data_IF_071634224206
#
_entry.id   IF_071634224206
#
_cell.length_a   1.000
_cell.length_b   1.000
_cell.length_c   1.000
_cell.angle_alpha   90.00
_cell.angle_beta   90.00
_cell.angle_gamma   90.00
#
_symmetry.space_group_name_H-M   'P 1'
#
loop_
_entity.id
_entity.type
_entity.pdbx_description
1 polymer ?
#
# COMPACT_ATOMS: atom_id res chain seq x y z
N UNK A 1 28.73 17.90 -24.87
CA UNK A 1 27.79 17.14 -23.29
C UNK A 1 26.30 17.96 -23.29
N UNK A 2 25.87 16.47 -23.68
CA UNK A 2 24.11 16.52 -23.61
C UNK A 2 23.49 17.09 -21.85
N UNK A 3 22.59 17.54 -22.12
CA UNK A 3 21.36 16.98 -20.89
C UNK A 3 20.95 15.63 -20.37
N UNK A 4 21.35 14.99 -20.80
CA UNK A 4 21.07 13.42 -20.86
C UNK A 4 22.36 13.05 -20.02
N UNK A 5 24.12 13.77 -20.14
CA UNK A 5 25.02 13.57 -19.23
C UNK A 5 25.25 14.01 -17.84
N UNK A 6 24.12 15.10 -17.74
CA UNK A 6 24.05 15.92 -16.53
C UNK A 6 23.20 15.07 -16.18
N UNK A 7 21.93 14.22 -16.61
CA UNK A 7 20.84 14.14 -16.04
C UNK A 7 21.34 12.62 -15.30
N UNK A 8 22.40 11.69 -16.03
CA UNK A 8 22.67 10.51 -15.69
C UNK A 8 23.96 10.55 -14.63
N UNK A 9 24.61 12.02 -14.22
CA UNK A 9 25.63 12.00 -13.43
C UNK A 9 24.93 12.82 -12.54
N UNK A 10 23.69 13.22 -12.22
CA UNK A 10 22.99 13.47 -11.38
C UNK A 10 22.38 12.37 -10.64
N UNK A 11 22.04 11.43 -11.35
CA UNK A 11 21.27 9.86 -10.87
C UNK A 11 22.75 9.40 -10.11
N UNK A 12 23.70 9.25 -10.69
CA UNK A 12 25.14 8.37 -9.92
C UNK A 12 25.62 9.33 -9.01
N UNK A 13 25.52 10.60 -9.20
CA UNK A 13 26.00 11.65 -7.49
C UNK A 13 25.15 10.76 -7.16
N UNK A 14 23.44 10.87 -6.95
CA UNK A 14 22.76 10.84 -6.12
C UNK A 14 22.65 9.29 -5.35
N UNK A 15 23.46 8.48 -6.19
CA UNK A 15 23.79 7.08 -5.59
C UNK A 15 25.09 6.98 -4.40
N UNK A 16 25.36 7.95 -4.75
CA UNK A 16 26.78 7.38 -4.06
C UNK A 16 26.75 8.36 -2.90
N UNK A 17 25.47 9.48 -2.35
CA UNK A 17 24.74 10.30 -1.75
C UNK A 17 23.98 9.53 -0.54
N UNK A 18 23.29 8.56 -0.89
CA UNK A 18 22.41 8.05 -0.63
C UNK A 18 23.20 6.50 0.30
N UNK A 19 24.60 6.34 0.46
CA UNK A 19 25.35 5.39 1.19
C UNK A 19 25.01 6.35 2.95
N UNK A 20 25.05 7.45 2.95
CA UNK A 20 25.48 8.53 4.38
C UNK A 20 24.62 8.70 5.12
N UNK A 21 23.09 8.83 4.78
CA UNK A 21 21.74 9.04 5.96
C UNK A 21 20.41 8.56 5.81
N UNK A 22 20.18 7.86 6.00
CA UNK A 22 18.51 8.02 6.74
C UNK A 22 17.52 8.32 5.83
N UNK A 23 17.36 8.39 4.61
CA UNK A 23 16.01 8.62 3.68
C UNK A 23 15.80 7.35 3.11
N UNK A 24 14.51 7.16 3.15
CA UNK A 24 14.06 6.32 2.82
C UNK A 24 14.20 6.11 1.06
N UNK A 25 14.43 4.90 0.17
CA UNK A 25 14.55 5.17 -0.99
C UNK A 25 13.51 5.07 -1.70
N UNK A 26 12.58 5.06 -1.35
CA UNK A 26 10.90 4.84 -1.46
C UNK A 26 10.84 6.34 -2.05
N UNK A 27 10.83 7.12 -0.57
CA UNK A 27 10.93 8.91 -1.14
C UNK A 27 11.05 9.29 -1.98
N UNK A 28 12.88 8.79 -2.10
CA UNK A 28 14.13 9.27 -3.46
C UNK A 28 13.57 9.24 -4.53
N UNK A 29 12.85 8.19 -4.91
CA UNK A 29 12.16 7.45 -6.36
C UNK A 29 11.14 8.37 -6.03
N UNK A 30 10.10 8.34 -5.72
CA UNK A 30 9.08 9.85 -5.25
C UNK A 30 9.62 10.94 -6.01
N UNK A 31 10.20 11.50 -5.27
CA UNK A 31 10.48 12.87 -5.41
C UNK A 31 11.22 13.14 -6.85
N UNK A 32 12.16 11.84 -7.22
CA UNK A 32 12.66 12.24 -8.75
C UNK A 32 11.81 12.40 -9.77
N UNK A 33 10.64 10.97 -9.30
CA UNK A 33 9.68 11.29 -10.58
C UNK A 33 9.24 12.77 -10.86
N UNK A 34 8.91 12.82 -9.31
CA UNK A 34 8.27 14.90 -9.21
C UNK A 34 8.57 15.68 -9.82
N UNK A 35 10.24 15.34 -9.64
CA UNK A 35 11.11 16.40 -10.24
C UNK A 35 11.25 16.54 -11.79
N UNK A 36 10.84 15.40 -12.41
CA UNK A 36 10.76 14.80 -13.56
C UNK A 36 9.62 15.37 -14.50
N UNK A 37 8.52 15.32 -13.71
CA UNK A 37 7.13 15.63 -14.20
C UNK A 37 7.17 16.85 -13.90
N UNK A 38 8.06 17.68 -12.99
CA UNK A 38 7.82 19.42 -12.79
C UNK A 38 8.83 20.29 -13.89
N UNK A 39 9.56 19.52 -14.52
CA UNK A 39 10.97 19.54 -15.45
C UNK A 39 10.31 19.76 -16.74
N UNK A 40 9.39 18.26 -16.78
CA UNK A 40 8.79 18.21 -18.11
C UNK A 40 7.87 19.15 -18.81
N UNK A 41 7.23 19.54 -17.91
CA UNK A 41 6.22 20.99 -17.62
C UNK A 41 6.72 22.64 -18.23
N UNK A 42 7.68 22.62 -17.78
CA UNK A 42 8.54 23.97 -17.82
C UNK A 42 9.52 23.08 -19.61
N UNK A 43 9.93 22.34 -19.75
CA UNK A 43 9.75 21.97 -21.65
C UNK A 43 8.83 21.99 -22.29
N UNK A 44 8.47 21.37 -21.82
CA UNK A 44 6.58 21.63 -23.07
C UNK A 44 6.14 23.21 -23.04
N UNK A 45 6.37 23.70 -21.93
CA UNK A 45 5.68 25.33 -22.04
C UNK A 45 7.62 25.83 -23.40
N UNK A 46 8.57 25.68 -22.77
CA UNK A 46 9.87 26.12 -24.06
C UNK A 46 10.22 25.70 -25.11
N UNK A 47 9.22 24.56 -25.32
CA UNK A 47 8.83 23.84 -26.59
C UNK A 47 7.78 24.93 -27.16
N UNK A 48 6.66 24.87 -26.35
CA UNK A 48 5.44 25.44 -27.13
C UNK A 48 5.81 27.09 -27.35
N UNK A 49 6.83 27.51 -26.81
CA UNK A 49 7.20 29.32 -26.58
C UNK A 49 8.24 29.09 -28.10
N UNK A 50 9.14 27.84 -28.87
CA UNK A 50 10.10 28.09 -29.70
C UNK A 50 8.45 27.87 -30.99
N UNK A 51 7.67 26.80 -30.66
CA UNK A 51 6.67 26.75 -31.96
C UNK A 51 5.80 27.89 -32.32
N UNK A 52 5.81 28.81 -30.66
CA UNK A 52 4.54 30.18 -31.12
C UNK A 52 5.80 31.17 -31.94
N UNK A 53 6.96 30.90 -31.86
CA UNK A 53 8.19 32.07 -32.50
C UNK A 53 8.21 31.58 -33.93
N UNK A 54 8.34 30.56 -34.37
CA UNK A 54 8.43 30.05 -35.66
C UNK A 54 7.48 30.29 -36.56
N UNK A 55 6.27 29.96 -36.07
CA UNK A 55 4.74 30.61 -36.41
C UNK A 55 4.36 31.89 -36.69
N UNK A 56 4.64 32.85 -35.82
CA UNK A 56 5.39 34.35 -35.88
C UNK A 56 6.17 34.50 -37.15
N UNK A 57 7.25 34.12 -37.20
CA UNK A 57 8.15 34.19 -38.11
C UNK A 57 7.46 33.64 -39.73
N UNK A 58 6.96 32.54 -40.09
CA UNK A 58 6.23 32.04 -41.07
C UNK A 58 5.14 33.20 -41.19
N UNK A 59 4.08 33.76 -40.41
CA UNK A 59 3.37 34.83 -40.63
C UNK A 59 3.79 36.01 -41.02
N UNK A 60 5.33 36.19 -40.75
CA UNK A 60 5.90 37.40 -40.84
C UNK A 60 6.47 37.26 -42.76
N UNK A 61 6.88 36.49 -43.10
CA UNK A 61 7.06 35.70 -44.36
C UNK A 61 6.26 35.81 -45.34
N UNK A 62 4.50 35.35 -45.07
CA UNK A 62 3.75 35.02 -45.29
C UNK A 62 3.38 36.94 -45.63
N UNK A 63 2.95 37.15 -44.99
CA UNK A 63 2.96 38.95 -45.05
C UNK A 63 3.63 39.64 -46.23
N UNK A 64 5.09 39.61 -45.70
CA UNK A 64 6.09 40.32 -47.03
C UNK A 64 5.51 39.63 -48.21
N UNK A 65 5.24 38.16 -48.31
CA UNK A 65 5.34 37.61 -49.96
C UNK A 65 4.16 38.32 -50.54
N UNK A 66 2.99 37.97 -49.37
CA UNK A 66 1.99 39.05 -49.81
C UNK A 66 2.02 40.75 -50.11
N UNK A 67 2.59 41.24 -49.19
CA UNK A 67 3.15 42.19 -50.06
C UNK A 67 3.75 42.60 -51.28
N UNK A 68 4.73 41.20 -51.63
CA UNK A 68 5.68 41.70 -53.07
C UNK A 68 4.59 41.59 -54.06
N UNK A 69 3.73 40.40 -53.90
CA UNK A 69 2.55 40.18 -54.80
C UNK A 69 1.55 41.65 -54.90
N UNK A 70 1.46 42.10 -54.18
CA UNK A 70 0.50 43.34 -54.49
C UNK A 70 1.42 44.70 -54.80
N UNK A 71 2.39 44.71 -54.96
CA UNK A 71 3.02 45.63 -55.44
C UNK A 71 3.41 45.26 -56.75
N UNK A 72 3.69 43.79 -56.97
CA UNK A 72 3.85 43.32 -58.42
C UNK A 72 2.28 43.86 -59.30
N UNK A 73 0.95 43.57 -58.76
CA UNK A 73 -0.09 43.88 -59.22
C UNK A 73 -0.56 45.75 -59.89
N UNK A 74 -0.15 46.17 -58.43
CA UNK A 74 0.02 47.52 -58.88
C UNK A 74 0.94 48.09 -59.96
N UNK A 75 1.90 47.64 -60.01
CA UNK A 75 3.14 47.85 -61.12
C UNK A 75 2.44 47.59 -62.23
N UNK A 76 1.57 46.35 -62.53
CA UNK A 76 0.85 45.93 -63.50
C UNK A 76 -0.01 46.76 -64.02
N UNK A 77 -0.65 47.58 -63.31
CA UNK A 77 -1.74 48.12 -63.04
C UNK A 77 -1.22 49.60 -64.32
N UNK A 78 -0.22 50.12 -63.46
CA UNK A 78 0.34 51.60 -63.53
C UNK A 78 0.51 51.24 -65.33
N UNK A 79 1.67 50.28 -65.41
CA UNK A 79 2.08 50.04 -66.89
C UNK A 79 1.11 49.66 -67.87
N UNK A 80 -0.28 49.56 -67.78
CA UNK A 80 -1.79 49.15 -68.16
C UNK A 80 -2.29 50.97 -68.48
N UNK A 81 -1.41 51.94 -67.44
CA UNK A 81 -2.46 53.20 -67.64
C UNK A 81 -1.37 53.96 -67.95
N UNK A 82 0.00 53.29 -68.57
CA UNK A 82 1.10 54.09 -69.24
C UNK A 82 1.81 54.66 -68.05
N UNK A 83 1.62 54.57 -66.90
CA UNK A 83 2.53 55.32 -65.87
C UNK A 83 3.71 54.78 -65.44
N UNK A 84 4.95 54.82 -66.25
CA UNK A 84 5.97 53.92 -66.29
C UNK A 84 6.93 54.50 -65.09
N UNK A 85 6.80 55.47 -64.53
CA UNK A 85 7.50 55.77 -63.22
C UNK A 85 7.13 55.25 -62.41
N UNK A 86 5.66 55.65 -62.12
CA UNK A 86 5.16 54.50 -60.96
C UNK A 86 5.18 53.15 -61.05
N UNK A 87 5.25 52.67 -61.72
CA UNK A 87 5.51 51.18 -62.32
C UNK A 87 6.96 50.67 -61.64
N UNK A 88 8.04 51.67 -61.79
CA UNK A 88 9.37 51.41 -61.42
C UNK A 88 9.16 51.56 -59.33
N UNK A 89 8.54 52.39 -59.63
CA UNK A 89 8.45 52.08 -57.62
C UNK A 89 8.00 51.43 -57.36
N UNK A 90 6.85 50.60 -58.20
CA UNK A 90 5.98 49.79 -57.22
C UNK A 90 6.99 48.49 -57.16
N UNK A 91 7.96 48.32 -58.28
CA UNK A 91 8.30 46.94 -58.76
C UNK A 91 9.62 47.50 -57.72
N UNK A 92 10.01 48.65 -57.38
CA UNK A 92 11.23 48.99 -56.53
C UNK A 92 10.94 48.31 -54.79
N UNK A 93 10.01 48.92 -54.79
CA UNK A 93 8.92 48.27 -53.24
C UNK A 93 8.85 46.60 -53.30
N UNK A 94 8.45 46.31 -54.61
CA UNK A 94 8.27 44.75 -54.83
C UNK A 94 9.52 43.94 -54.21
N UNK A 95 10.71 44.59 -54.40
CA UNK A 95 11.93 43.90 -54.40
C UNK A 95 12.26 43.74 -53.20
N UNK A 96 12.31 44.79 -52.63
CA UNK A 96 12.24 44.48 -51.07
C UNK A 96 11.58 44.06 -50.27
N UNK A 97 10.34 44.17 -50.41
CA UNK A 97 9.56 42.76 -49.60
C UNK A 97 9.80 41.53 -50.50
N UNK A 98 10.00 41.07 -51.64
CA UNK A 98 10.59 39.91 -51.80
C UNK A 98 12.08 39.48 -51.23
N UNK A 99 12.93 40.47 -51.15
CA UNK A 99 14.13 40.19 -50.58
C UNK A 99 14.03 39.64 -48.97
N UNK A 100 12.91 40.51 -48.85
CA UNK A 100 12.49 40.33 -47.21
C UNK A 100 11.79 38.86 -46.62
N UNK A 101 10.69 38.74 -47.44
CA UNK A 101 9.97 37.39 -47.87
C UNK A 101 11.18 36.15 -47.84
N UNK A 102 12.01 36.37 -48.38
CA UNK A 102 13.15 34.54 -48.71
C UNK A 102 14.31 35.12 -47.53
N UNK A 103 14.28 36.35 -47.07
CA UNK A 103 14.63 35.89 -45.75
C UNK A 103 14.42 35.54 -44.74
N UNK A 104 13.08 35.80 -44.40
CA UNK A 104 12.59 35.04 -43.37
C UNK A 104 12.11 33.96 -43.63
N UNK A 105 11.95 33.17 -44.96
CA UNK A 105 11.58 32.05 -45.33
C UNK A 105 12.71 31.15 -44.99
N UNK A 106 14.06 31.37 -45.65
CA UNK A 106 15.51 30.60 -44.99
C UNK A 106 15.36 30.77 -43.11
N UNK A 107 14.88 31.42 -42.57
CA UNK A 107 15.34 31.78 -40.86
C UNK A 107 13.87 30.50 -40.79
N UNK A 108 12.71 30.14 -41.14
CA UNK A 108 11.43 29.95 -40.82
C UNK A 108 12.51 28.27 -41.17
N UNK A 109 12.42 28.20 -42.43
CA UNK A 109 13.14 26.64 -42.92
C UNK A 109 14.21 26.13 -41.71
N UNK A 110 15.21 27.18 -41.21
CA UNK A 110 16.30 26.77 -40.32
C UNK A 110 15.77 26.23 -39.31
N UNK A 111 14.47 27.16 -38.33
CA UNK A 111 13.92 26.35 -37.43
C UNK A 111 12.83 25.42 -37.42
N UNK A 112 12.25 25.17 -38.27
CA UNK A 112 11.30 23.61 -38.54
C UNK A 112 12.06 22.65 -38.05
N UNK A 113 13.25 22.36 -38.43
CA UNK A 113 14.33 21.35 -38.28
C UNK A 113 14.46 21.10 -36.59
N UNK A 114 14.97 22.50 -36.34
CA UNK A 114 15.17 22.37 -34.73
C UNK A 114 13.95 22.25 -34.08
N UNK A 115 12.53 22.79 -34.60
CA UNK A 115 11.39 22.52 -33.51
C UNK A 115 10.60 21.44 -33.83
N UNK A 116 11.18 20.40 -35.18
CA UNK A 116 11.17 19.34 -35.10
C UNK A 116 11.56 18.61 -34.24
N UNK A 117 12.95 18.37 -33.98
CA UNK A 117 13.70 18.11 -33.15
C UNK A 117 13.01 18.37 -31.88
N UNK A 118 12.66 19.19 -31.15
CA UNK A 118 12.47 19.43 -29.43
C UNK A 118 11.16 18.55 -29.64
N UNK A 119 10.06 18.86 -30.51
CA UNK A 119 8.95 18.14 -30.36
C UNK A 119 9.16 16.36 -30.24
N UNK A 120 10.34 15.72 -31.37
CA UNK A 120 10.65 14.64 -30.94
C UNK A 120 10.98 14.10 -29.57
N UNK A 121 11.59 15.29 -29.34
CA UNK A 121 12.78 14.55 -27.70
C UNK A 121 11.67 15.51 -26.83
N UNK A 122 10.80 15.84 -26.64
CA UNK A 122 10.05 16.03 -25.95
C UNK A 122 9.11 14.75 -25.48
N UNK A 123 8.58 14.00 -26.68
CA UNK A 123 7.76 13.06 -26.30
C UNK A 123 8.99 11.79 -26.46
N UNK A 124 10.25 11.53 -26.98
CA UNK A 124 10.56 10.53 -25.97
C UNK A 124 11.15 10.79 -24.47
N UNK A 125 11.36 11.83 -24.08
CA UNK A 125 11.00 12.55 -22.59
C UNK A 125 10.22 11.95 -21.33
N UNK A 126 8.67 12.13 -22.45
CA UNK A 126 7.56 11.49 -22.03
C UNK A 126 7.76 10.16 -21.73
N UNK A 127 7.80 9.04 -22.79
CA UNK A 127 8.21 7.78 -22.60
C UNK A 127 9.35 7.30 -21.45
N UNK A 128 9.98 8.23 -21.64
CA UNK A 128 11.23 7.47 -20.30
C UNK A 128 10.67 7.75 -18.85
N UNK A 129 9.91 9.20 -18.97
CA UNK A 129 9.07 9.42 -17.47
C UNK A 129 7.92 8.43 -16.95
N UNK A 130 7.65 8.34 -18.00
CA UNK A 130 6.37 6.74 -18.00
C UNK A 130 6.98 5.58 -17.55
N UNK A 131 8.04 5.08 -18.52
CA UNK A 131 8.93 4.05 -17.54
C UNK A 131 9.48 4.15 -16.34
N UNK A 132 10.14 5.38 -16.11
CA UNK A 132 10.55 5.79 -14.64
C UNK A 132 9.78 5.64 -13.69
N UNK A 133 8.36 6.03 -14.24
CA UNK A 133 7.13 5.71 -13.20
C UNK A 133 7.09 4.20 -12.72
N UNK A 134 6.50 3.54 -13.78
CA UNK A 134 6.61 1.97 -13.60
C UNK A 134 7.75 1.44 -12.97
N UNK A 135 9.03 1.40 -13.15
CA UNK A 135 10.34 1.07 -12.38
C UNK A 135 10.61 1.88 -10.94
N UNK A 136 9.72 2.79 -10.89
CA UNK A 136 9.38 3.45 -9.63
C UNK A 136 8.66 2.31 -9.02
N UNK A 137 7.25 1.84 -9.37
CA UNK A 137 5.98 0.95 -8.40
C UNK A 137 6.77 0.27 -8.06
N UNK A 138 7.20 -0.89 -9.33
CA UNK A 138 8.18 -1.92 -8.95
C UNK A 138 9.45 -2.15 -7.94
N UNK A 139 10.21 -1.19 -8.07
CA UNK A 139 10.77 -0.57 -7.21
C UNK A 139 10.43 -0.45 -4.98
N UNK A 140 9.17 -0.08 -5.59
CA UNK A 140 8.51 0.25 -4.07
C UNK A 140 7.96 -0.77 -3.67
N UNK A 141 7.36 -2.05 -4.36
CA UNK A 141 6.48 -2.96 -4.04
C UNK A 141 7.50 -3.99 -3.92
N UNK A 142 8.91 -4.04 -4.69
CA UNK A 142 9.91 -5.27 -4.32
C UNK A 142 10.40 -4.52 -2.87
N UNK A 143 10.37 -3.19 -2.51
CA UNK A 143 10.54 -2.90 -1.14
C UNK A 143 9.72 -3.24 0.10
N UNK A 144 8.83 -2.83 0.03
CA UNK A 144 7.55 -3.35 0.80
C UNK A 144 7.31 -4.62 1.58
N UNK A 145 7.80 -5.67 0.02
CA UNK A 145 7.68 -6.94 -0.08
C UNK A 145 9.42 -7.71 1.17
N UNK A 146 10.27 -6.90 0.78
CA UNK A 146 11.31 -7.00 1.42
C UNK A 146 11.24 -6.93 2.68
N UNK A 147 10.69 -5.49 3.17
CA UNK A 147 10.42 -5.15 4.33
C UNK A 147 9.21 -6.14 5.10
N UNK A 148 8.59 -6.56 4.77
CA UNK A 148 7.77 -7.54 4.97
C UNK A 148 8.12 -8.85 5.64
N UNK A 149 9.10 -9.36 4.46
CA UNK A 149 9.98 -10.48 5.08
C UNK A 149 10.97 -10.09 5.63
N UNK A 150 11.49 -9.30 6.14
CA UNK A 150 12.30 -8.99 7.44
C UNK A 150 11.39 -8.76 8.75
N UNK A 151 10.62 -8.47 8.50
CA UNK A 151 9.42 -8.36 9.98
C UNK A 151 8.74 -9.59 10.28
N UNK A 152 9.06 -10.34 8.96
CA UNK A 152 8.56 -11.67 9.71
C UNK A 152 9.74 -12.77 10.01
N UNK A 153 10.88 -11.85 9.37
CA UNK A 153 12.10 -12.93 10.10
C UNK A 153 12.45 -12.58 11.56
N UNK A 154 12.36 -11.49 11.92
CA UNK A 154 12.76 -10.93 13.10
C UNK A 154 11.18 -11.39 13.99
N UNK A 155 10.32 -11.31 13.49
CA UNK A 155 9.16 -11.82 14.53
C UNK A 155 9.30 -13.75 15.02
N UNK A 156 9.19 -14.15 13.92
CA UNK A 156 9.68 -15.43 13.96
C UNK A 156 11.36 -15.81 14.77
N UNK A 157 12.00 -15.05 14.48
CA UNK A 157 13.10 -14.50 15.44
C UNK A 157 12.92 -14.47 16.95
N UNK A 158 11.94 -13.52 17.01
CA UNK A 158 11.54 -12.99 18.86
C UNK A 158 10.44 -14.30 18.87
N UNK A 159 9.60 -14.76 17.86
CA UNK A 159 8.58 -15.94 18.59
C UNK A 159 9.90 -17.09 18.62
N UNK A 160 10.94 -16.76 19.41
CA UNK A 160 11.67 -18.02 20.04
C UNK A 160 10.95 -19.26 20.24
N UNK A 161 11.15 -20.05 19.11
CA UNK A 161 10.84 -21.60 19.50
C UNK A 161 11.24 -22.39 21.25
N UNK A 162 12.20 -21.70 22.05
CA UNK A 162 12.27 -22.12 23.48
C UNK A 162 11.57 -21.10 24.48
N UNK A 163 10.70 -19.98 23.97
CA UNK A 163 9.90 -19.58 25.20
C UNK A 163 8.45 -20.39 25.09
N UNK A 164 7.55 -20.79 24.09
CA UNK A 164 6.59 -21.29 23.94
C UNK A 164 7.03 -22.52 24.20
N UNK A 165 7.72 -23.50 23.35
CA UNK A 165 8.01 -24.52 23.95
C UNK A 165 8.26 -24.94 25.37
N UNK A 166 9.05 -24.18 25.66
CA UNK A 166 9.24 -24.35 27.38
C UNK A 166 7.90 -23.98 27.97
N UNK A 167 7.03 -23.25 27.62
CA UNK A 167 6.03 -22.73 28.47
C UNK A 167 5.35 -24.20 28.49
N UNK A 168 4.97 -25.27 27.38
CA UNK A 168 4.18 -26.23 27.31
C UNK A 168 5.02 -27.23 27.84
N UNK A 169 6.49 -27.21 28.10
CA UNK A 169 7.15 -28.39 28.86
C UNK A 169 7.47 -27.68 30.83
N UNK A 170 6.92 -26.58 31.14
CA UNK A 170 6.67 -26.38 32.37
C UNK A 170 5.15 -26.46 32.72
N UNK A 171 4.42 -26.28 31.86
CA UNK A 171 3.15 -26.66 32.36
C UNK A 171 2.62 -28.03 32.18
N UNK A 172 3.56 -29.22 31.55
CA UNK A 172 3.18 -30.70 31.25
C UNK A 172 4.17 -31.25 33.10
N UNK A 173 4.79 -30.80 33.16
CA UNK A 173 5.69 -31.56 34.07
C UNK A 173 5.32 -30.75 35.68
N UNK A 174 4.06 -29.59 35.71
CA UNK A 174 3.13 -29.10 36.95
C UNK A 174 2.02 -29.65 36.84
N UNK A 175 1.34 -30.46 35.57
CA UNK A 175 0.37 -31.57 35.78
C UNK A 175 0.93 -32.74 35.88
N UNK A 176 2.46 -33.34 35.66
CA UNK A 176 2.33 -34.54 36.00
C UNK A 176 2.54 -34.44 37.56
N UNK A 177 2.79 -33.30 38.31
CA UNK A 177 3.24 -32.80 39.62
C UNK A 177 2.34 -32.68 40.47
N UNK A 178 0.85 -32.68 39.74
CA UNK A 178 -0.50 -32.47 40.35
C UNK A 178 -1.09 -33.80 40.57
N UNK A 179 -0.53 -34.74 39.61
CA UNK A 179 -1.00 -36.24 39.28
C UNK A 179 -0.51 -37.07 40.43
N UNK A 180 1.07 -36.83 40.29
CA UNK A 180 1.48 -37.17 41.70
C UNK A 180 1.47 -37.26 42.91
N UNK A 181 0.78 -36.02 43.35
CA UNK A 181 0.40 -35.91 44.48
C UNK A 181 -1.16 -35.80 44.37
N UNK A 182 -2.07 -36.10 43.37
CA UNK A 182 -3.57 -36.74 43.49
C UNK A 182 -2.61 -37.87 43.90
N UNK A 183 -2.19 -38.83 43.40
CA UNK A 183 -1.78 -40.31 43.25
C UNK A 183 -1.17 -40.42 45.32
N UNK A 184 0.01 -39.53 45.70
CA UNK A 184 0.15 -39.49 46.85
C UNK A 184 -1.02 -39.18 48.09
N UNK A 185 -1.98 -38.37 47.39
CA UNK A 185 -2.86 -38.16 48.43
C UNK A 185 -4.16 -39.23 48.53
N UNK A 186 -4.47 -40.07 47.33
CA UNK A 186 -4.71 -41.20 47.07
C UNK A 186 -4.88 -41.98 48.05
N UNK A 187 -3.51 -42.59 48.22
CA UNK A 187 -2.88 -43.30 48.69
C UNK A 187 -2.56 -43.16 50.21
N UNK A 188 -2.52 -41.52 50.52
CA UNK A 188 -2.49 -41.75 51.95
C UNK A 188 -4.25 -41.32 52.52
N UNK A 189 -5.29 -40.97 51.89
CA UNK A 189 -6.43 -41.52 52.15
C UNK A 189 -6.76 -43.13 52.33
N UNK A 190 -6.28 -44.10 51.63
CA UNK A 190 -5.89 -45.46 51.24
C UNK A 190 -5.70 -45.69 52.71
N UNK A 191 -4.75 -45.17 53.11
CA UNK A 191 -4.07 -45.30 54.24
C UNK A 191 -4.56 -44.90 55.71
N UNK A 192 -5.41 -43.62 55.46
CA UNK A 192 -5.97 -43.23 56.49
C UNK A 192 -7.63 -44.17 56.75
N UNK A 193 -8.10 -44.92 55.33
CA UNK A 193 -9.30 -45.80 55.38
C UNK A 193 -8.90 -46.77 56.22
N UNK A 194 -7.72 -47.35 55.36
CA UNK A 194 -7.41 -48.59 56.09
C UNK A 194 -6.96 -48.70 57.50
N UNK A 195 -6.10 -47.79 58.12
CA UNK A 195 -6.09 -47.09 59.51
C UNK A 195 -7.30 -47.15 60.32
N UNK A 196 -8.33 -46.38 59.92
CA UNK A 196 -9.49 -46.04 60.28
C UNK A 196 -10.32 -47.55 60.51
N UNK A 197 -10.38 -48.30 59.77
CA UNK A 197 -10.60 -49.47 59.67
C UNK A 197 -10.06 -50.64 60.00
N UNK A 198 -8.82 -50.22 60.99
CA UNK A 198 -7.80 -51.23 62.07
C UNK A 198 -7.97 -50.76 63.29
N UNK A 199 -8.46 -49.21 63.01
CA UNK A 199 -9.17 -48.44 64.53
C UNK A 199 -10.70 -49.24 64.92
N UNK A 200 -11.73 -49.44 63.52
CA UNK A 200 -12.48 -50.49 64.25
C UNK A 200 -12.38 -51.74 64.58
N UNK A 201 -11.57 -52.39 63.44
CA UNK A 201 -11.42 -54.12 64.19
C UNK A 201 -10.92 -53.81 65.05
N UNK A 202 -9.46 -53.56 65.61
CA UNK A 202 -8.96 -53.04 67.33
C UNK A 202 -10.06 -52.38 68.59
N UNK A 203 -11.50 -52.09 67.87
CA UNK A 203 -12.26 -51.38 68.48
C UNK A 203 -13.72 -52.05 68.56
N UNK A 204 -14.37 -52.99 69.03
CA UNK A 204 -15.48 -53.73 69.07
C UNK A 204 -15.53 -55.52 69.07
N UNK A 205 -15.99 -56.28 70.07
CA UNK A 205 -15.90 -57.82 70.24
C UNK A 205 -16.44 -58.13 68.96
N UNK A 206 -16.29 -58.70 68.22
CA UNK A 206 -16.74 -60.04 67.12
C UNK A 206 -17.73 -60.83 67.79
N UNK A 207 -17.18 -61.31 69.46
CA UNK A 207 -18.14 -62.43 69.98
C UNK A 207 -19.37 -62.06 71.17
N UNK A 208 -19.26 -60.21 71.46
CA UNK A 208 -20.33 -59.72 71.58
C UNK A 208 -21.30 -59.57 70.63
N UNK A 209 -21.25 -59.01 69.59
CA UNK A 209 -22.31 -59.14 68.34
C UNK A 209 -23.03 -60.26 68.22
N UNK A 210 -21.62 -61.65 68.15
CA UNK A 210 -22.42 -62.89 67.77
C UNK A 210 -23.52 -63.16 68.63
N UNK A 211 -23.21 -62.84 69.96
CA UNK A 211 -24.11 -63.09 71.22
C UNK A 211 -25.66 -61.97 71.29
N UNK A 212 -25.33 -61.07 70.44
CA UNK A 212 -26.61 -60.08 70.52
C UNK A 212 -27.54 -60.64 69.58
N UNK A 213 -26.78 -60.99 68.40
CA UNK A 213 -27.77 -61.74 67.00
C UNK A 213 -28.69 -62.68 67.27
N UNK A 214 -28.11 -63.74 68.43
CA UNK A 214 -28.67 -65.48 68.71
C UNK A 214 -29.63 -64.79 69.34
N UNK A 215 -29.81 -63.61 70.21
CA UNK A 215 -31.09 -63.03 70.96
C UNK A 215 -32.04 -62.36 70.05
N UNK A 216 -31.74 -61.90 68.69
CA UNK A 216 -32.07 -60.79 68.06
C UNK A 216 -33.04 -61.68 67.12
N UNK A 217 -32.92 -63.03 66.04
CA UNK A 217 -33.36 -63.97 65.50
C UNK A 217 -34.84 -64.47 66.44
N UNK A 218 -35.61 -64.02 67.96
CA UNK A 218 -36.32 -64.76 68.22
C UNK A 218 -37.68 -63.71 68.30
N UNK A 219 -37.41 -62.75 67.39
CA UNK A 219 -38.79 -61.66 67.43
C UNK A 219 -38.92 -61.09 65.89
N UNK A 220 -39.64 -61.30 65.24
CA UNK A 220 -40.25 -60.79 63.98
C UNK A 220 -41.31 -59.85 64.52
N UNK A 221 -42.61 -58.98 63.59
CA UNK A 221 -42.56 -58.81 62.21
C UNK A 221 -42.63 -57.35 62.05
N UNK A 222 -43.02 -56.76 61.01
CA UNK A 222 -43.71 -55.73 60.88
C UNK A 222 -42.25 -54.50 60.06
N UNK A 223 -42.11 -54.42 58.82
CA UNK A 223 -42.62 -53.98 57.55
C UNK A 223 -42.72 -52.76 57.56
N UNK A 224 -42.65 -51.85 56.22
CA UNK A 224 -42.68 -50.87 55.86
C UNK A 224 -42.19 -49.62 56.20
N UNK A 225 -41.57 -48.94 55.72
CA UNK A 225 -41.32 -48.19 54.17
C UNK A 225 -40.62 -47.28 53.70
N UNK A 226 -39.95 -47.09 52.30
CA UNK A 226 -39.41 -45.77 52.06
C UNK A 226 -40.04 -44.22 52.74
N UNK A 227 -39.05 -43.57 52.21
CA UNK A 227 -39.55 -42.17 51.88
C UNK A 227 -38.51 -41.81 50.66
N UNK A 228 -38.77 -41.69 49.33
CA UNK A 228 -39.55 -40.97 48.45
C UNK A 228 -39.26 -39.10 48.72
N UNK A 229 -38.15 -38.87 47.51
CA UNK A 229 -38.24 -37.31 46.82
C UNK A 229 -38.53 -36.65 47.89
N UNK A 230 -37.85 -35.67 47.67
CA UNK A 230 -38.27 -34.32 47.00
C UNK A 230 -37.05 -32.86 47.45
N UNK A 231 -36.32 -31.96 46.52
CA UNK A 231 -36.66 -31.84 45.57
C UNK A 231 -35.84 -30.89 44.29
N UNK A 232 -36.59 -30.66 43.02
CA UNK A 232 -35.29 -30.34 42.39
C UNK A 232 -35.96 -28.40 42.57
N UNK A 233 -34.94 -27.59 42.11
CA UNK A 233 -35.60 -26.05 41.17
C UNK A 233 -35.25 -26.06 39.84
N UNK A 234 -35.76 -26.50 38.85
CA UNK A 234 -35.82 -25.62 38.05
C UNK A 234 -34.94 -25.12 36.99
N UNK A 235 -34.63 -25.95 35.62
CA UNK A 235 -33.83 -24.68 34.78
C UNK A 235 -34.54 -23.85 34.41
N UNK A 236 -33.88 -22.20 34.68
CA UNK A 236 -34.35 -21.30 34.00
C UNK A 236 -34.13 -21.14 32.44
N UNK A 237 -34.96 -20.43 31.59
CA UNK A 237 -35.31 -20.90 30.41
C UNK A 237 -34.38 -19.54 29.84
N UNK A 238 -33.11 -19.21 28.58
CA UNK A 238 -32.90 -18.50 27.97
C UNK A 238 -34.36 -17.53 27.76
N UNK A 239 -33.85 -16.09 27.94
CA UNK A 239 -34.87 -15.01 27.00
C UNK A 239 -33.97 -14.27 26.34
N UNK A 240 -33.97 -14.55 25.05
CA UNK A 240 -33.11 -13.68 24.26
C UNK A 240 -34.38 -12.68 23.94
N UNK A 241 -33.85 -11.65 24.59
CA UNK A 241 -34.58 -10.48 24.04
C UNK A 241 -33.19 -9.59 23.68
N UNK A 242 -33.36 -9.25 22.20
CA UNK A 242 -32.59 -7.86 21.19
C UNK A 242 -31.38 -8.26 21.19
N UNK A 243 -31.08 -8.62 20.60
CA UNK A 243 -29.88 -7.92 19.42
C UNK A 243 -29.85 -7.25 18.23
N UNK A 244 -31.41 -7.29 17.59
CA UNK A 244 -31.55 -6.34 16.65
C UNK A 244 -31.33 -4.82 17.01
N UNK A 245 -31.38 -4.56 18.22
CA UNK A 245 -30.95 -2.57 18.30
C UNK A 245 -29.86 -2.53 17.92
N UNK A 246 -28.31 -3.19 18.10
CA UNK A 246 -27.32 -2.96 18.05
C UNK A 246 -26.72 -2.67 16.57
N UNK A 247 -27.49 -3.61 15.48
CA UNK A 247 -27.47 -4.08 14.11
C UNK A 247 -27.53 -2.40 13.57
N UNK A 248 -28.62 -1.82 13.74
CA UNK A 248 -29.14 -0.97 13.03
C UNK A 248 -28.35 0.27 13.76
N UNK A 249 -28.03 0.52 14.27
CA UNK A 249 -27.13 2.12 15.26
C UNK A 249 -25.55 1.27 14.07
N UNK A 250 -25.41 0.30 14.25
CA UNK A 250 -24.11 -0.04 12.90
C UNK A 250 -24.41 0.21 11.66
N UNK A 251 -25.49 0.17 11.11
CA UNK A 251 -25.89 0.45 10.09
C UNK A 251 -25.50 2.44 9.70
N UNK A 252 -26.10 2.61 10.61
CA UNK A 252 -26.39 4.20 10.10
C UNK A 252 -25.04 5.27 11.00
N UNK A 253 -24.05 4.29 11.23
CA UNK A 253 -22.92 4.98 11.08
C UNK A 253 -22.04 4.93 10.60
N UNK A 254 -21.98 4.25 8.97
CA UNK A 254 -21.58 3.77 8.09
C UNK A 254 -21.84 4.48 6.96
N UNK A 255 -23.42 5.01 7.02
CA UNK A 255 -23.69 5.92 5.93
C UNK A 255 -23.79 7.45 6.18
N UNK A 256 -22.81 7.51 7.01
CA UNK A 256 -22.52 9.19 7.87
C UNK A 256 -21.30 9.50 7.37
N UNK A 257 -19.97 8.21 6.51
CA UNK A 257 -18.47 8.77 6.56
C UNK A 257 -18.39 9.03 5.05
#
# INVERSE_FOLDING_TARGET
MGFFDRLSRLVRANANAAVSGMEDPTKILDQSVADMQSDLVKLRQAVALAIASQKRLRSQADQASTQATTWYERAELALKKGEEDLAREALTRRKTFQETATSLSAQVQSQDGQVETLKKSLVALEGKIAEAKTKKDMLKARAQAAQAQQQLQSAVGNIGTDSAMAAFERMEEKVEALEATGQAAAELAGADLESQFAALESGTDVDDELAALRNQLKGGPEAVALPAAEGTPSVQKVKVEEVDADLEDLKRSIDKL
#
